data_IF_529517206682
#
_entry.id   IF_529517206682
#
_cell.length_a   1.000
_cell.length_b   1.000
_cell.length_c   1.000
_cell.angle_alpha   90.00
_cell.angle_beta   90.00
_cell.angle_gamma   90.00
#
_symmetry.space_group_name_H-M   'P 1'
#
loop_
_entity.id
_entity.type
_entity.pdbx_description
1 polymer ?
#
# COMPACT_ATOMS: atom_id res chain seq x y z
N UNK A 1 8.77 1.36 18.65
CA UNK A 1 8.16 0.91 17.43
C UNK A 1 7.46 1.57 16.43
N UNK A 2 8.19 2.18 15.83
CA UNK A 2 8.00 2.65 14.56
C UNK A 2 8.95 2.93 13.40
N UNK A 3 9.91 1.96 13.40
CA UNK A 3 11.05 1.59 12.13
C UNK A 3 10.73 0.65 11.91
N UNK A 4 9.72 -0.18 11.83
CA UNK A 4 9.43 -1.46 11.25
C UNK A 4 8.09 -1.41 10.29
N UNK A 5 7.30 -0.37 9.95
CA UNK A 5 6.64 -0.24 9.32
C UNK A 5 7.32 0.36 7.98
N UNK A 6 8.72 1.51 8.24
CA UNK A 6 8.89 1.90 7.07
C UNK A 6 9.47 0.47 6.53
N UNK A 7 10.61 -0.71 7.16
CA UNK A 7 10.99 -1.76 6.13
C UNK A 7 10.01 -2.54 6.30
N UNK A 8 8.87 -2.68 6.64
CA UNK A 8 7.66 -3.36 6.22
C UNK A 8 7.33 -2.80 4.61
N UNK A 9 6.40 -1.58 4.75
CA UNK A 9 6.61 -0.84 3.50
C UNK A 9 7.44 -0.84 2.71
N UNK A 10 8.57 -0.74 3.00
CA UNK A 10 9.69 -1.36 1.47
C UNK A 10 9.57 -2.86 1.23
N UNK A 11 9.91 -3.75 1.67
CA UNK A 11 9.56 -5.07 1.63
C UNK A 11 8.64 -5.47 0.52
N UNK A 12 6.97 -4.53 1.43
CA UNK A 12 5.87 -5.12 0.42
C UNK A 12 5.97 -3.97 -0.85
N UNK A 13 6.17 -3.27 -0.64
CA UNK A 13 6.51 -2.31 -2.53
C UNK A 13 7.65 -3.59 -3.47
N UNK A 14 8.80 -3.82 -2.69
CA UNK A 14 9.95 -4.64 -3.36
C UNK A 14 8.67 -6.28 -3.86
N UNK A 15 8.20 -6.75 -2.92
CA UNK A 15 7.81 -8.29 -3.15
C UNK A 15 6.73 -7.56 -3.83
N UNK A 16 6.26 -6.24 -4.13
CA UNK A 16 5.12 -6.27 -5.21
C UNK A 16 5.37 -5.86 -6.73
N UNK A 17 6.73 -5.72 -7.11
CA UNK A 17 7.30 -4.97 -8.44
C UNK A 17 8.03 -3.58 -8.14
N UNK A 18 7.33 -3.34 -7.06
CA UNK A 18 8.34 -1.63 -6.97
C UNK A 18 7.07 -0.53 -6.93
N UNK A 19 6.85 0.69 -6.58
CA UNK A 19 6.01 1.79 -6.48
C UNK A 19 5.37 1.48 -7.74
N UNK A 20 6.22 1.71 -8.87
CA UNK A 20 5.74 1.92 -10.57
C UNK A 20 4.82 0.88 -10.79
N UNK A 21 4.75 -0.46 -10.31
CA UNK A 21 3.32 -1.43 -10.31
C UNK A 21 2.21 -0.96 -9.51
N UNK A 22 2.45 -0.35 -9.01
CA UNK A 22 1.55 0.28 -8.10
C UNK A 22 0.50 1.39 -8.56
N UNK A 23 -0.99 1.06 -9.11
CA UNK A 23 -1.48 1.96 -9.56
C UNK A 23 -2.40 2.80 -8.54
N UNK A 24 -2.94 2.04 -8.16
CA UNK A 24 -3.44 2.38 -6.39
C UNK A 24 -3.83 2.08 -5.48
N UNK A 25 -3.06 2.72 -4.29
CA UNK A 25 -3.26 2.30 -2.96
C UNK A 25 -4.61 2.60 -2.14
N UNK A 26 -5.31 2.02 -1.27
CA UNK A 26 -6.33 2.40 -0.29
C UNK A 26 -5.97 1.55 0.99
N UNK A 27 -7.30 2.00 1.96
CA UNK A 27 -6.64 0.85 3.08
C UNK A 27 -8.10 0.88 3.80
N UNK A 28 -8.59 -0.04 4.61
CA UNK A 28 -9.90 -0.15 5.81
C UNK A 28 -9.11 -0.20 7.12
N UNK A 29 -9.88 -0.83 7.98
CA UNK A 29 -9.88 -0.82 9.28
C UNK A 29 -8.39 -2.12 9.55
N UNK A 30 -8.61 -3.09 8.74
CA UNK A 30 -7.34 -3.85 9.22
C UNK A 30 -7.04 -4.63 7.57
N UNK A 31 -7.03 -3.60 6.40
CA UNK A 31 -6.49 -4.37 4.89
C UNK A 31 -6.16 -2.91 4.02
N UNK A 32 -4.68 -3.16 3.72
CA UNK A 32 -3.99 -2.39 2.84
C UNK A 32 -4.90 -3.33 1.52
N UNK A 33 -5.15 -2.17 0.49
CA UNK A 33 -5.80 -3.18 -1.42
C UNK A 33 -4.65 -2.18 -2.20
N UNK A 34 -3.98 -2.78 -2.35
CA UNK A 34 -3.65 -2.72 -3.91
C UNK A 34 -4.16 -2.83 -5.19
N UNK A 35 -4.20 -2.05 -6.06
CA UNK A 35 -4.43 -1.99 -7.50
C UNK A 35 -2.92 -1.74 -7.96
N UNK A 36 -2.41 -3.12 -8.81
CA UNK A 36 -1.60 -3.40 -9.18
C UNK A 36 -1.78 -3.55 -10.71
N UNK A 37 -0.74 -2.81 -11.82
CA UNK A 37 -0.59 -2.80 -12.59
C UNK A 37 -0.72 -4.13 -13.75
N UNK A 38 0.08 -5.04 -13.12
CA UNK A 38 0.60 -6.38 -13.36
C UNK A 38 0.76 -7.36 -11.68
N UNK A 39 0.06 -7.93 -11.69
CA UNK A 39 -0.44 -9.20 -10.80
C UNK A 39 0.92 -9.88 -11.10
N UNK A 40 1.34 -10.43 -11.72
CA UNK A 40 2.71 -11.77 -12.56
C UNK A 40 3.78 -11.00 -11.76
N UNK A 41 4.14 -9.51 -11.43
CA UNK A 41 5.28 -9.13 -10.84
C UNK A 41 5.18 -9.31 -9.97
N UNK A 42 3.93 -9.65 -8.80
CA UNK A 42 3.71 -9.54 -7.23
C UNK A 42 3.92 -11.16 -6.66
N UNK A 43 5.09 -11.04 -5.72
CA UNK A 43 5.67 -12.41 -5.02
C UNK A 43 4.88 -12.37 -3.90
N UNK A 44 3.83 -13.05 -3.58
CA UNK A 44 2.59 -13.51 -2.46
C UNK A 44 3.22 -14.26 -1.64
N UNK A 45 4.29 -15.28 -1.74
CA UNK A 45 4.76 -15.90 -0.74
C UNK A 45 5.96 -14.79 0.09
N UNK A 46 6.98 -13.83 -0.97
CA UNK A 46 7.94 -12.86 -0.64
C UNK A 46 6.62 -12.33 0.88
N UNK A 47 5.12 -11.39 0.20
CA UNK A 47 4.52 -10.60 0.66
C UNK A 47 3.89 -11.13 1.96
N UNK A 48 3.37 -12.54 2.34
CA UNK A 48 3.08 -13.23 3.42
C UNK A 48 3.98 -13.59 4.47
N UNK A 49 5.61 -13.65 4.08
CA UNK A 49 6.62 -14.18 5.16
C UNK A 49 6.95 -12.19 5.72
N UNK A 50 6.39 -11.09 5.50
CA UNK A 50 6.46 -9.50 5.44
C UNK A 50 5.82 -9.69 7.42
N UNK A 51 6.98 -9.43 8.45
CA UNK A 51 6.45 -9.34 9.61
C UNK A 51 5.37 -8.18 10.13
N UNK A 52 4.52 -8.75 10.34
CA UNK A 52 3.56 -7.54 10.76
C UNK A 52 1.98 -8.01 9.25
N UNK A 53 2.47 -8.60 8.30
CA UNK A 53 1.42 -9.39 7.53
C UNK A 53 0.71 -10.73 7.88
N UNK A 54 -0.54 -10.70 8.44
CA UNK A 54 -1.60 -11.51 8.77
C UNK A 54 -1.38 -12.57 7.70
N UNK A 55 -1.92 -11.71 6.39
CA UNK A 55 -2.21 -12.59 5.27
C UNK A 55 -2.30 -11.81 4.04
N UNK A 56 -2.54 -12.34 2.77
CA UNK A 56 -2.97 -12.04 1.39
C UNK A 56 -4.49 -12.79 0.44
N UNK A 57 -5.15 -11.82 0.44
CA UNK A 57 -6.10 -12.14 -0.65
C UNK A 57 -6.11 -11.27 -1.53
N UNK A 58 -6.03 -12.06 -2.66
CA UNK A 58 -6.84 -11.34 -4.41
C UNK A 58 -8.43 -11.51 -4.72
N UNK A 59 -8.72 -10.45 -4.97
CA UNK A 59 -10.15 -10.67 -5.44
C UNK A 59 -10.48 -8.99 -5.91
N UNK A 60 -11.21 -9.20 -6.94
CA UNK A 60 -11.72 -8.59 -8.15
C UNK A 60 -10.91 -7.29 -8.20
N UNK A 61 -9.50 -7.99 -9.07
CA UNK A 61 -8.54 -6.95 -9.11
C UNK A 61 -8.20 -6.43 -8.58
N UNK A 62 -8.11 -6.63 -6.96
CA UNK A 62 -7.20 -5.81 -6.05
C UNK A 62 -6.33 -6.88 -5.12
N UNK A 63 -5.13 -6.52 -4.73
CA UNK A 63 -3.89 -7.06 -4.29
C UNK A 63 -4.39 -6.63 -2.79
N UNK A 64 -4.94 -7.55 -1.79
CA UNK A 64 -5.51 -7.07 -0.24
C UNK A 64 -4.51 -7.63 0.78
N UNK A 65 -3.65 -6.86 1.53
CA UNK A 65 -3.12 -7.81 2.77
C UNK A 65 -3.58 -6.87 3.61
N UNK A 66 -3.20 -8.41 4.75
CA UNK A 66 -3.84 -8.12 5.87
C UNK A 66 -3.14 -7.94 6.60
N UNK A 67 -3.18 -6.69 7.48
CA UNK A 67 -2.12 -6.11 8.12
C UNK A 67 -2.60 -5.84 9.79
N UNK A 68 -4.06 -6.06 9.97
CA UNK A 68 -4.76 -6.19 10.89
C UNK A 68 -4.65 -4.39 11.66
N UNK A 69 -4.68 -4.44 13.24
CA UNK A 69 -4.46 -2.83 13.75
C UNK A 69 -3.62 -1.71 13.07
N UNK A 70 -2.94 -2.43 13.12
CA UNK A 70 -1.65 -1.39 12.49
C UNK A 70 -1.70 -1.21 11.45
N UNK A 71 -2.83 -1.12 10.48
CA UNK A 71 -2.75 -1.23 9.22
C UNK A 71 -2.75 0.58 8.38
N UNK A 72 -3.05 1.42 9.13
CA UNK A 72 -2.83 3.05 9.28
C UNK A 72 -1.52 3.08 9.11
N UNK A 73 -0.94 2.59 10.18
CA UNK A 73 0.56 3.24 10.13
C UNK A 73 1.41 2.50 8.88
N UNK A 74 1.28 1.46 8.31
CA UNK A 74 1.66 0.36 7.07
C UNK A 74 1.22 1.75 6.19
N UNK A 75 -0.06 1.95 6.16
CA UNK A 75 -0.46 2.47 4.97
C UNK A 75 0.65 4.04 4.56
N UNK A 76 0.48 4.81 5.79
CA UNK A 76 1.01 6.29 6.15
C UNK A 76 2.94 6.03 5.39
N UNK A 77 3.16 4.64 6.08
CA UNK A 77 4.83 4.28 5.68
C UNK A 77 5.01 4.25 4.15
N UNK A 78 3.99 3.87 3.68
CA UNK A 78 4.00 3.01 2.14
C UNK A 78 3.51 4.30 1.07
N UNK A 79 2.49 5.78 1.82
CA UNK A 79 2.43 6.62 1.19
C UNK A 79 3.79 7.49 1.15
N UNK A 80 4.52 7.76 2.27
CA UNK A 80 5.90 8.09 2.37
C UNK A 80 7.26 7.48 0.90
N UNK A 81 6.74 6.64 0.54
CA UNK A 81 7.60 6.05 -0.29
C UNK A 81 7.53 6.25 -1.72
N UNK A 82 6.46 7.26 -1.72
CA UNK A 82 6.22 7.36 -3.54
C UNK A 82 5.03 6.97 -3.91
N UNK A 83 3.97 6.00 -3.31
CA UNK A 83 2.95 5.51 -3.75
C UNK A 83 1.74 6.49 -4.62
N UNK A 84 1.30 6.31 -5.13
CA UNK A 84 -0.21 7.04 -5.45
C UNK A 84 -1.19 6.62 -4.34
N UNK A 85 -1.32 7.24 -3.62
CA UNK A 85 -2.42 7.16 -2.63
C UNK A 85 -3.94 7.79 -3.08
N UNK A 86 -4.99 6.50 -3.41
CA UNK A 86 -6.23 6.87 -3.39
C UNK A 86 -6.80 7.79 -2.12
N UNK A 87 -7.07 9.34 -2.18
CA UNK A 87 -7.44 9.84 -1.44
C UNK A 87 -8.37 9.00 -0.29
N UNK A 88 -8.25 8.46 0.98
CA UNK A 88 -9.06 8.40 1.89
C UNK A 88 -8.68 9.60 3.01
N UNK A 89 -9.60 10.17 2.98
CA UNK A 89 -9.27 11.49 3.98
C UNK A 89 -9.76 11.39 5.00
N UNK A 90 -8.61 10.90 6.04
CA UNK A 90 -8.68 11.32 7.87
C UNK A 90 -7.55 12.15 7.41
N UNK A 91 -8.04 13.65 8.17
CA UNK A 91 -6.94 14.62 8.76
C UNK A 91 -5.99 14.30 9.07
N UNK A 92 -4.68 14.47 8.77
CA UNK A 92 -3.22 15.72 9.07
C UNK A 92 -2.40 15.37 7.87
N UNK A 93 -2.20 16.62 7.51
CA UNK A 93 -0.71 16.97 6.91
C UNK A 93 -0.82 16.79 5.72
N UNK A 94 -1.23 18.05 4.99
CA UNK A 94 -0.60 18.61 3.40
C UNK A 94 -1.29 18.54 2.59
N UNK A 95 -2.15 19.24 1.79
CA UNK A 95 -2.92 18.95 0.42
C UNK A 95 -1.65 18.92 -0.87
N UNK A 96 -1.57 17.76 -1.90
CA UNK A 96 -0.93 17.20 -2.63
C UNK A 96 -2.05 18.62 -3.98
N UNK A 97 -1.22 19.83 -4.67
CA UNK A 97 -1.64 20.44 -5.42
C UNK A 97 -2.38 19.65 -6.28
N UNK A 98 -3.71 20.66 -7.06
CA UNK A 98 -4.61 20.41 -8.01
C UNK A 98 -3.67 19.89 -9.13
N UNK A 99 -4.28 19.17 -9.98
CA UNK A 99 -3.99 19.20 -11.48
C UNK A 99 -5.65 19.07 -12.15
N UNK A 100 -5.20 20.21 -12.21
CA UNK A 100 -6.66 20.91 -13.02
C UNK A 100 -6.35 20.59 -14.72
N UNK A 101 -7.27 19.99 -15.52
CA UNK A 101 -6.48 19.83 -16.82
C UNK A 101 -7.07 20.80 -17.41
N UNK A 102 -6.58 21.14 -18.59
CA UNK A 102 -6.40 21.47 -20.26
C UNK A 102 -7.72 22.44 -20.16
N UNK A 103 -7.46 23.65 -20.70
CA UNK A 103 -7.58 23.95 -22.40
C UNK A 103 -6.61 24.71 -22.85
#
# INVERSE_FOLDING_TARGET
MAQDFNIMAETILQAIGGVENVENLTHCMTRLRFILKDESKADDDKVKNINGVMGLVKQGGQYQIIVGNNVAAAYAAILKKGVAGGAVTNESGKPKEKLTLKK
#
